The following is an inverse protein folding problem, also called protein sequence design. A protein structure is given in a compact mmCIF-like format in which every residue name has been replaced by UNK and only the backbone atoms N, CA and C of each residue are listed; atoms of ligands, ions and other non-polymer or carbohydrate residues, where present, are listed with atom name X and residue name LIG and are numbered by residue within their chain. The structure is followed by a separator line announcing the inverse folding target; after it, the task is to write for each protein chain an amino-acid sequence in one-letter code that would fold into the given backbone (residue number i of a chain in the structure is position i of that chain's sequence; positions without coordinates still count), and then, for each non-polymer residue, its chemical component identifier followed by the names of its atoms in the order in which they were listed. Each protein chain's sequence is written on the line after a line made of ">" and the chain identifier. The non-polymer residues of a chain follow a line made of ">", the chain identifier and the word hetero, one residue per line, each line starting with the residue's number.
data_IF_007289390782
#
_entry.id   IF_007289390782
#
_cell.length_a   1.000
_cell.length_b   1.000
_cell.length_c   1.000
_cell.angle_alpha   90.00
_cell.angle_beta   90.00
_cell.angle_gamma   90.00
#
_symmetry.space_group_name_H-M   'P 1'
#
loop_
_entity.id
_entity.type
_entity.pdbx_description
1 polymer ?
#
# COMPACT_ATOMS: atom_id res chain seq x y z
N UNK A 1 -16.92 38.83 0.77
CA UNK A 1 -16.70 38.05 -0.55
C UNK A 1 -15.35 38.16 -1.09
N UNK A 2 -14.86 37.03 -2.14
CA UNK A 2 -16.05 36.78 -3.40
C UNK A 2 -15.77 35.44 -2.62
N UNK A 3 -16.99 34.76 -2.91
CA UNK A 3 -17.70 33.23 -3.51
C UNK A 3 -16.63 32.33 -4.44
N UNK A 4 -15.86 31.39 -3.52
CA UNK A 4 -15.02 30.32 -4.51
C UNK A 4 -16.24 29.31 -4.96
N UNK A 5 -16.74 29.44 -5.87
CA UNK A 5 -17.86 28.41 -6.46
C UNK A 5 -17.07 27.12 -6.63
N UNK A 6 -18.14 26.21 -6.20
CA UNK A 6 -18.07 24.65 -7.00
C UNK A 6 -17.43 24.18 -7.75
N UNK A 7 -17.57 25.15 -8.66
CA UNK A 7 -16.66 24.99 -10.11
C UNK A 7 -14.66 25.09 -10.14
N UNK A 8 -14.67 25.87 -9.20
CA UNK A 8 -13.08 26.22 -9.19
C UNK A 8 -12.62 25.61 -8.04
N UNK A 9 -13.08 24.16 -7.31
CA UNK A 9 -12.69 23.37 -6.81
C UNK A 9 -12.57 22.60 -7.65
N UNK A 10 -13.64 22.06 -9.03
CA UNK A 10 -14.04 20.76 -9.78
C UNK A 10 -13.00 21.29 -10.45
N UNK A 11 -12.14 22.67 -11.08
CA UNK A 11 -11.61 22.89 -12.12
C UNK A 11 -10.26 22.12 -11.53
N UNK A 12 -9.47 22.84 -10.15
CA UNK A 12 -8.54 22.62 -9.56
C UNK A 12 -8.08 20.76 -9.74
N UNK A 13 -9.49 20.29 -9.62
CA UNK A 13 -9.51 18.48 -9.41
C UNK A 13 -9.04 18.53 -10.66
N UNK A 14 -9.55 18.69 -11.96
CA UNK A 14 -9.59 18.53 -13.10
C UNK A 14 -8.00 18.47 -13.83
N UNK A 15 -7.64 19.89 -13.59
CA UNK A 15 -6.38 20.34 -13.86
C UNK A 15 -5.68 19.25 -12.99
N UNK A 16 -5.60 18.86 -11.99
CA UNK A 16 -4.81 18.61 -11.17
C UNK A 16 -4.05 16.87 -12.23
N UNK A 17 -5.36 16.74 -12.45
CA UNK A 17 -5.64 14.91 -13.31
C UNK A 17 -4.89 15.17 -14.72
N UNK A 18 -5.61 16.49 -15.37
CA UNK A 18 -4.39 16.57 -16.73
C UNK A 18 -3.11 16.92 -16.52
N UNK A 19 -2.71 17.69 -15.39
CA UNK A 19 -0.89 18.12 -15.40
C UNK A 19 -0.53 16.77 -15.04
N UNK A 20 -0.90 15.53 -14.34
CA UNK A 20 -0.77 14.80 -13.49
C UNK A 20 -0.37 13.75 -15.05
N UNK A 21 -1.22 13.75 -16.14
CA UNK A 21 -1.18 12.79 -17.19
C UNK A 21 -0.23 13.19 -18.59
N UNK A 22 -0.33 14.16 -18.20
CA UNK A 22 0.99 15.26 -19.17
C UNK A 22 2.57 15.06 -18.71
N UNK A 23 2.30 14.88 -17.72
CA UNK A 23 3.87 14.48 -16.60
C UNK A 23 4.10 13.39 -17.62
N UNK A 24 3.21 12.18 -17.00
CA UNK A 24 4.01 10.92 -17.82
C UNK A 24 3.87 10.55 -18.96
N UNK A 25 3.30 11.23 -20.07
CA UNK A 25 3.99 11.53 -20.93
C UNK A 25 5.13 12.15 -21.74
N UNK A 26 5.64 13.30 -21.07
CA UNK A 26 7.48 13.71 -21.20
C UNK A 26 7.99 12.48 -20.48
N UNK A 27 7.74 12.09 -19.53
CA UNK A 27 8.75 11.27 -19.07
C UNK A 27 9.04 9.36 -20.01
N UNK A 28 8.34 9.40 -20.10
CA UNK A 28 8.10 8.25 -21.37
C UNK A 28 9.02 9.05 -22.46
N UNK A 29 9.03 10.33 -23.18
CA UNK A 29 9.74 10.84 -24.18
C UNK A 29 11.09 10.91 -23.78
N UNK A 30 11.78 11.20 -22.79
CA UNK A 30 12.94 11.36 -22.30
C UNK A 30 13.70 9.72 -22.16
N UNK A 31 13.01 8.73 -21.68
CA UNK A 31 13.33 7.27 -21.60
C UNK A 31 13.46 6.65 -22.70
N UNK A 32 13.17 6.80 -24.04
CA UNK A 32 13.19 6.38 -25.33
C UNK A 32 14.35 6.56 -25.91
N UNK A 33 14.74 7.95 -25.44
CA UNK A 33 16.22 8.60 -26.41
C UNK A 33 17.38 7.96 -25.56
N UNK A 34 17.40 7.10 -24.51
CA UNK A 34 18.54 6.73 -23.47
C UNK A 34 18.76 4.86 -24.39
N UNK A 35 17.51 4.24 -24.72
CA UNK A 35 17.40 3.59 -24.98
C UNK A 35 17.70 2.73 -26.03
N UNK A 36 18.14 4.11 -27.26
CA UNK A 36 18.40 3.84 -28.47
C UNK A 36 19.75 3.76 -28.65
N UNK A 37 20.67 4.03 -27.96
CA UNK A 37 22.49 3.73 -27.81
C UNK A 37 23.02 2.49 -27.24
N UNK A 38 21.73 1.65 -26.72
CA UNK A 38 21.94 0.26 -26.24
C UNK A 38 21.71 -0.94 -26.79
N UNK A 39 20.10 -0.47 -27.94
CA UNK A 39 19.22 -1.77 -27.89
C UNK A 39 20.15 -2.03 -29.64
N UNK A 40 21.28 -2.66 -29.88
CA UNK A 40 21.54 -3.75 -30.85
C UNK A 40 22.17 -4.90 -30.01
N UNK A 41 21.71 -5.62 -29.00
CA UNK A 41 21.43 -6.95 -28.94
C UNK A 41 20.44 -7.17 -27.82
N UNK A 42 20.02 -8.57 -28.23
CA UNK A 42 19.13 -9.77 -27.07
C UNK A 42 17.45 -8.91 -28.10
N UNK A 43 16.82 -9.66 -28.92
CA UNK A 43 15.74 -10.18 -29.25
C UNK A 43 15.64 -11.41 -28.55
N UNK A 44 14.58 -11.38 -27.99
CA UNK A 44 13.85 -12.84 -27.80
C UNK A 44 14.00 -13.31 -26.08
N UNK A 45 13.21 -12.14 -25.33
CA UNK A 45 12.68 -13.17 -24.25
C UNK A 45 11.28 -13.03 -23.60
N UNK A 46 10.51 -13.68 -23.43
CA UNK A 46 9.16 -13.70 -23.32
C UNK A 46 9.14 -13.78 -22.29
N UNK A 47 9.06 -12.74 -21.28
CA UNK A 47 9.54 -13.40 -19.42
C UNK A 47 7.58 -12.65 -19.20
N UNK A 48 7.24 -14.60 -19.00
CA UNK A 48 5.73 -14.69 -18.26
C UNK A 48 5.55 -14.35 -16.86
N UNK A 49 5.62 -13.33 -16.02
CA UNK A 49 5.39 -12.46 -15.69
C UNK A 49 4.00 -13.40 -14.54
N UNK A 50 4.06 -14.58 -13.63
CA UNK A 50 3.56 -15.00 -13.34
C UNK A 50 3.03 -14.29 -11.67
N UNK A 51 1.60 -13.51 -11.31
CA UNK A 51 1.49 -13.04 -10.21
C UNK A 51 1.33 -13.88 -9.41
N UNK A 52 2.04 -14.04 -8.16
CA UNK A 52 2.41 -14.85 -6.76
C UNK A 52 0.99 -14.20 -6.15
N UNK A 53 0.14 -14.09 -5.98
CA UNK A 53 -1.20 -13.79 -5.23
C UNK A 53 -0.96 -15.01 -4.45
N UNK A 54 -0.42 -14.75 -2.48
CA UNK A 54 0.33 -15.57 -1.79
C UNK A 54 -0.74 -16.51 -0.71
N UNK A 55 -1.78 -16.18 -1.55
CA UNK A 55 -3.19 -17.03 -0.97
C UNK A 55 -4.37 -17.30 -2.13
N UNK A 56 -4.00 -18.18 -3.32
CA UNK A 56 -5.03 -18.52 -4.07
C UNK A 56 -4.94 -19.97 -4.06
N UNK A 57 -5.86 -20.90 -3.95
CA UNK A 57 -5.84 -22.49 -3.92
C UNK A 57 -5.54 -23.00 -4.98
N UNK A 58 -4.32 -24.06 -5.60
CA UNK A 58 -4.53 -24.51 -6.98
C UNK A 58 -5.17 -26.15 -6.65
N UNK A 59 -5.82 -26.03 -8.00
CA UNK A 59 -6.26 -27.33 -8.05
C UNK A 59 -5.28 -28.37 -8.24
N UNK A 60 -5.34 -29.54 -8.04
CA UNK A 60 -5.38 -30.77 -9.09
C UNK A 60 -5.70 -32.33 -8.65
N UNK A 61 -6.35 -33.05 -8.31
CA UNK A 61 -5.78 -34.59 -8.39
C UNK A 61 -5.75 -34.47 -10.57
N UNK A 62 -4.45 -34.92 -10.74
CA UNK A 62 -4.20 -35.86 -11.92
C UNK A 62 -2.93 -36.74 -11.77
N UNK A 63 -3.47 -38.28 -11.80
CA UNK A 63 -2.41 -39.27 -11.91
C UNK A 63 -1.33 -39.16 -13.00
N UNK A 64 -0.57 -38.93 -12.95
CA UNK A 64 0.56 -39.50 -13.56
C UNK A 64 1.49 -41.13 -13.71
N UNK A 65 1.21 -41.46 -14.62
CA UNK A 65 1.65 -42.71 -14.73
C UNK A 65 2.65 -42.27 -16.17
N UNK A 66 4.09 -41.95 -16.13
CA UNK A 66 5.40 -41.83 -16.58
C UNK A 66 6.07 -43.71 -17.13
N UNK A 67 5.84 -43.68 -18.54
CA UNK A 67 6.37 -44.42 -18.82
C UNK A 67 7.06 -44.05 -20.40
N UNK A 68 8.60 -43.91 -20.06
CA UNK A 68 9.47 -43.24 -21.00
C UNK A 68 9.88 -44.17 -21.82
N UNK A 69 9.97 -44.54 -23.30
CA UNK A 69 10.15 -44.88 -24.82
C UNK A 69 11.79 -45.01 -24.52
N UNK A 70 12.20 -45.49 -24.79
CA UNK A 70 13.51 -45.75 -25.00
C UNK A 70 14.04 -45.74 -26.02
N UNK A 71 14.67 -44.66 -26.52
CA UNK A 71 15.10 -44.41 -28.35
C UNK A 71 16.59 -44.80 -28.49
N UNK A 72 16.64 -46.06 -29.21
CA UNK A 72 17.54 -46.90 -29.72
C UNK A 72 18.88 -45.93 -30.82
N UNK A 73 20.14 -46.28 -29.58
CA UNK A 73 21.40 -45.22 -30.34
C UNK A 73 21.68 -46.07 -31.94
N UNK A 74 21.85 -44.75 -32.68
CA UNK A 74 23.02 -44.79 -34.13
C UNK A 74 22.42 -45.24 -34.97
N UNK A 75 22.28 -45.01 -36.26
CA UNK A 75 22.25 -44.72 -37.11
C UNK A 75 23.83 -45.36 -38.24
N UNK A 76 24.03 -46.35 -38.77
CA UNK A 76 25.42 -46.69 -39.13
C UNK A 76 25.80 -45.68 -40.87
N UNK A 77 27.01 -45.17 -40.52
CA UNK A 77 27.17 -44.83 -42.47
C UNK A 77 26.74 -45.25 -43.59
N UNK A 78 26.36 -46.57 -43.82
CA UNK A 78 25.72 -46.87 -45.27
C UNK A 78 24.15 -46.44 -45.38
N UNK A 79 23.66 -46.26 -44.21
CA UNK A 79 21.93 -45.82 -43.87
C UNK A 79 22.23 -44.22 -44.86
N UNK A 80 23.57 -43.35 -44.24
CA UNK A 80 23.74 -42.08 -44.85
C UNK A 80 24.16 -41.99 -46.15
N UNK A 81 24.62 -42.66 -46.78
CA UNK A 81 24.85 -42.21 -48.09
C UNK A 81 23.65 -43.21 -49.23
N UNK A 82 22.70 -43.63 -48.42
CA UNK A 82 21.18 -43.56 -49.38
C UNK A 82 20.55 -42.34 -48.97
N UNK A 83 20.71 -41.05 -48.98
CA UNK A 83 20.12 -40.07 -48.10
C UNK A 83 21.15 -38.78 -49.22
N UNK A 84 21.64 -39.44 -49.80
CA UNK A 84 22.12 -38.60 -51.14
C UNK A 84 22.71 -36.95 -50.41
N UNK A 85 23.53 -36.78 -49.47
CA UNK A 85 24.04 -35.62 -48.39
C UNK A 85 25.68 -35.81 -48.91
N UNK A 86 26.02 -34.67 -50.13
CA UNK A 86 27.28 -34.50 -50.34
C UNK A 86 28.33 -33.86 -48.94
N UNK A 87 29.28 -34.74 -49.21
CA UNK A 87 30.50 -34.80 -47.97
C UNK A 87 31.58 -33.08 -47.77
N UNK A 88 30.32 -31.78 -48.44
CA UNK A 88 30.99 -30.66 -48.14
C UNK A 88 30.64 -29.98 -46.69
N UNK A 89 30.09 -30.91 -45.72
CA UNK A 89 29.47 -30.24 -44.66
C UNK A 89 30.57 -30.89 -43.54
N UNK A 90 31.71 -31.87 -43.90
CA UNK A 90 32.27 -31.85 -42.81
C UNK A 90 33.72 -31.27 -42.95
N UNK A 91 33.68 -30.07 -41.98
CA UNK A 91 34.86 -29.64 -42.14
C UNK A 91 34.99 -28.36 -41.21
N UNK A 92 34.56 -28.86 -39.67
CA UNK A 92 35.51 -28.50 -38.66
C UNK A 92 35.44 -28.65 -37.77
N UNK A 93 36.00 -30.12 -36.71
CA UNK A 93 36.16 -30.37 -35.61
C UNK A 93 36.96 -28.81 -34.60
N UNK A 94 36.18 -28.00 -33.82
CA UNK A 94 36.34 -26.90 -33.09
C UNK A 94 36.06 -27.69 -32.14
N UNK A 95 37.37 -28.36 -31.15
CA UNK A 95 37.28 -28.62 -29.61
C UNK A 95 35.98 -27.78 -28.50
N UNK A 96 35.80 -28.07 -28.06
CA UNK A 96 34.94 -28.09 -26.93
C UNK A 96 35.75 -27.69 -26.12
N UNK A 97 36.76 -26.57 -26.09
CA UNK A 97 37.05 -26.13 -24.45
C UNK A 97 36.52 -25.78 -23.88
N UNK A 98 36.09 -25.89 -22.91
CA UNK A 98 35.53 -25.72 -21.64
C UNK A 98 35.80 -24.16 -21.23
N UNK A 99 35.18 -23.38 -21.95
CA UNK A 99 35.67 -21.78 -21.02
C UNK A 99 34.67 -22.27 -19.76
N UNK A 100 35.29 -22.47 -18.34
CA UNK A 100 34.99 -22.52 -17.01
C UNK A 100 35.11 -20.98 -16.86
N UNK A 101 33.79 -20.60 -17.56
CA UNK A 101 33.65 -19.16 -17.56
C UNK A 101 32.37 -19.16 -16.46
N UNK A 102 32.69 -20.20 -15.67
CA UNK A 102 31.92 -20.13 -14.14
C UNK A 102 31.80 -18.81 -14.24
N UNK A 103 30.69 -18.17 -14.30
CA UNK A 103 30.58 -16.94 -13.71
C UNK A 103 30.26 -17.10 -12.11
N UNK A 104 31.46 -17.63 -11.18
CA UNK A 104 31.16 -17.31 -10.14
C UNK A 104 31.84 -16.19 -9.69
N UNK A 105 30.84 -15.20 -8.67
CA UNK A 105 30.57 -13.98 -8.46
C UNK A 105 29.68 -13.35 -9.55
N UNK A 106 28.67 -13.63 -10.28
CA UNK A 106 27.35 -12.57 -10.35
C UNK A 106 26.95 -12.70 -8.55
N UNK A 107 27.80 -12.21 -7.88
CA UNK A 107 27.50 -11.12 -6.65
C UNK A 107 26.03 -10.59 -7.10
N UNK A 108 25.03 -10.80 -7.07
CA UNK A 108 23.48 -10.07 -7.77
C UNK A 108 23.77 -8.75 -6.59
N UNK A 109 23.91 -8.02 -6.84
CA UNK A 109 23.81 -6.84 -6.27
C UNK A 109 22.57 -6.53 -5.64
N UNK A 110 22.40 -6.97 -4.34
CA UNK A 110 20.82 -6.96 -3.84
C UNK A 110 21.30 -5.87 -3.35
N UNK A 111 20.11 -4.56 -3.86
CA UNK A 111 20.40 -3.35 -3.34
C UNK A 111 19.39 -3.01 -1.48
N UNK A 112 20.55 -1.98 -0.85
CA UNK A 112 19.89 -2.33 0.45
C UNK A 112 18.98 -1.92 0.68
N UNK A 113 18.48 -0.99 -0.34
CA UNK A 113 16.58 -0.47 -0.50
C UNK A 113 16.32 -0.77 -1.61
N UNK A 114 14.76 -1.20 -1.54
CA UNK A 114 14.18 -1.37 -3.17
C UNK A 114 12.49 -0.74 -2.36
N UNK A 115 12.24 -0.01 -3.56
CA UNK A 115 10.90 0.70 -3.47
C UNK A 115 9.61 -0.33 -3.51
N UNK A 116 9.14 -0.52 -2.99
CA UNK A 116 7.51 -1.47 -2.98
C UNK A 116 6.29 -0.91 -3.08
N UNK A 117 6.06 0.07 -2.69
CA UNK A 117 4.77 1.09 -3.12
C UNK A 117 4.87 2.57 -2.57
N UNK A 118 4.04 3.72 -2.99
CA UNK A 118 3.79 4.74 -2.92
C UNK A 118 2.39 4.95 -2.44
N UNK A 119 2.20 5.47 -1.88
CA UNK A 119 0.66 5.86 -1.47
C UNK A 119 0.61 7.26 -1.06
N UNK A 120 -0.71 7.90 -1.67
CA UNK A 120 -1.21 8.96 -1.64
C UNK A 120 -2.45 9.39 -1.30
N UNK A 121 -3.29 9.61 -0.60
CA UNK A 121 -4.22 9.67 0.08
C UNK A 121 -4.46 11.13 0.54
N UNK A 122 -5.93 11.67 0.14
CA UNK A 122 -6.79 12.92 -0.14
C UNK A 122 -7.76 12.50 1.04
N UNK A 123 -8.21 13.34 1.92
CA UNK A 123 -9.53 12.97 2.57
C UNK A 123 -10.24 14.52 3.09
N UNK A 124 -11.36 15.02 2.77
CA UNK A 124 -11.78 15.82 2.93
C UNK A 124 -13.30 15.54 3.82
N UNK A 125 -13.73 16.53 4.86
CA UNK A 125 -14.49 16.08 6.03
C UNK A 125 -15.36 17.86 6.03
N UNK A 126 -16.24 17.97 5.41
CA UNK A 126 -16.88 19.14 5.36
C UNK A 126 -17.23 19.46 6.94
N UNK A 127 -16.82 21.06 6.94
CA UNK A 127 -17.31 21.69 7.92
C UNK A 127 -17.53 23.77 8.13
N UNK A 128 -18.16 23.84 8.35
CA UNK A 128 -18.41 25.63 8.33
C UNK A 128 -18.49 26.16 9.85
N UNK A 129 -17.93 27.34 9.95
CA UNK A 129 -18.37 27.72 11.28
C UNK A 129 -18.21 26.96 12.63
N UNK A 130 -19.19 26.60 13.30
CA UNK A 130 -18.33 26.01 14.49
C UNK A 130 -18.78 24.36 14.41
N UNK A 131 -18.98 23.67 12.84
CA UNK A 131 -18.61 22.62 12.69
C UNK A 131 -17.20 22.21 12.12
N UNK A 132 -16.40 21.77 12.78
CA UNK A 132 -14.89 21.60 12.49
C UNK A 132 -15.03 20.90 10.89
N UNK A 133 -14.59 21.54 10.07
CA UNK A 133 -14.05 20.70 8.76
C UNK A 133 -12.51 20.70 8.59
N UNK A 134 -12.06 19.11 7.78
CA UNK A 134 -10.95 18.88 8.11
C UNK A 134 -10.70 18.22 6.31
N UNK A 135 -9.53 19.21 5.72
CA UNK A 135 -8.98 18.93 4.63
C UNK A 135 -7.66 18.08 4.98
N UNK A 136 -7.23 16.82 4.69
CA UNK A 136 -6.28 15.86 4.92
C UNK A 136 -5.53 15.68 3.38
N UNK A 137 -4.28 15.74 3.32
CA UNK A 137 -3.28 15.35 2.49
C UNK A 137 -2.52 14.25 3.03
N UNK A 138 -2.15 13.03 2.36
CA UNK A 138 -0.90 12.32 3.22
C UNK A 138 -0.47 11.36 2.28
N UNK A 139 0.97 11.46 2.63
CA UNK A 139 2.14 10.66 1.58
C UNK A 139 2.58 9.43 2.39
N UNK A 140 2.65 8.38 1.55
CA UNK A 140 3.79 7.65 2.32
C UNK A 140 4.49 6.62 1.28
N UNK A 141 5.57 6.47 1.73
CA UNK A 141 6.53 5.19 0.74
C UNK A 141 6.83 3.61 1.63
N UNK A 142 6.46 2.94 1.31
CA UNK A 142 7.51 2.02 1.14
C UNK A 142 8.52 1.19 0.82
N UNK A 143 9.33 1.32 1.96
CA UNK A 143 10.47 0.75 0.94
C UNK A 143 10.80 -0.63 1.90
N UNK A 144 11.14 -1.92 0.91
CA UNK A 144 11.62 -2.96 1.61
C UNK A 144 13.50 -2.87 1.41
N UNK A 145 13.89 -3.84 2.38
CA UNK A 145 15.55 -3.89 3.01
C UNK A 145 15.33 -5.68 2.52
N UNK A 146 15.98 -5.98 1.03
CA UNK A 146 15.82 -7.10 0.72
C UNK A 146 16.68 -8.16 1.16
N UNK A 147 17.60 -7.80 1.87
CA UNK A 147 18.45 -8.43 2.93
C UNK A 147 17.71 -9.18 4.32
N UNK A 148 16.78 -8.12 4.64
CA UNK A 148 15.91 -8.58 5.93
C UNK A 148 14.44 -8.88 5.43
N UNK A 149 14.25 -10.24 5.38
CA UNK A 149 13.05 -10.87 4.81
C UNK A 149 11.76 -10.13 5.78
N UNK A 150 10.87 -9.97 4.98
CA UNK A 150 9.52 -9.13 5.69
C UNK A 150 9.70 -7.84 5.97
N UNK A 151 11.16 -7.02 6.56
CA UNK A 151 10.88 -5.84 6.46
C UNK A 151 10.84 -4.66 5.84
N UNK A 152 10.28 -3.83 6.07
CA UNK A 152 9.63 -2.32 5.47
C UNK A 152 9.67 -1.39 6.35
N UNK A 153 10.40 -0.49 5.73
CA UNK A 153 10.40 1.23 6.32
C UNK A 153 9.56 1.84 5.32
N UNK A 154 8.52 2.32 6.41
CA UNK A 154 7.85 3.33 5.81
C UNK A 154 7.71 4.70 6.31
N UNK A 155 8.69 5.89 5.58
CA UNK A 155 8.33 7.18 5.87
C UNK A 155 6.83 7.37 5.27
N UNK A 156 6.44 8.39 6.39
CA UNK A 156 4.62 9.15 6.44
C UNK A 156 5.06 10.76 6.67
N UNK A 157 4.41 11.51 5.62
CA UNK A 157 4.40 12.71 6.31
C UNK A 157 2.44 13.43 5.66
N UNK A 158 1.95 13.37 6.66
CA UNK A 158 0.22 14.32 6.78
C UNK A 158 0.38 15.67 6.66
N UNK A 159 -0.62 16.55 6.04
CA UNK A 159 -0.91 17.53 6.45
C UNK A 159 -2.55 18.12 6.65
N UNK A 160 -3.12 18.08 7.60
CA UNK A 160 -4.39 18.75 7.63
C UNK A 160 -4.46 19.99 8.34
N UNK A 161 -5.59 20.23 7.02
CA UNK A 161 -5.83 21.71 7.13
C UNK A 161 -7.52 21.92 8.11
N UNK A 162 -7.47 22.78 8.85
CA UNK A 162 -8.75 22.24 10.06
C UNK A 162 -9.11 23.56 9.16
N UNK A 163 -10.85 24.00 9.60
CA UNK A 163 -11.65 25.32 9.50
C UNK A 163 -12.80 24.77 10.70
N UNK A 164 -12.85 26.03 11.28
CA UNK A 164 -13.34 25.95 12.83
C UNK A 164 -12.68 24.70 13.71
N UNK A 165 -13.78 24.76 14.78
CA UNK A 165 -14.82 25.46 15.41
C UNK A 165 -14.68 26.95 15.50
N UNK A 166 -15.06 27.82 15.29
CA UNK A 166 -14.34 29.18 15.90
C UNK A 166 -14.55 29.23 17.53
N UNK A 167 -15.54 28.78 18.45
CA UNK A 167 -15.54 28.85 19.68
C UNK A 167 -13.87 28.02 20.08
N UNK A 168 -12.90 27.36 19.86
CA UNK A 168 -11.80 27.17 20.15
C UNK A 168 -10.98 27.47 19.34
N UNK A 169 -9.36 27.94 20.04
CA UNK A 169 -8.36 28.30 19.17
C UNK A 169 -7.76 27.31 18.63
N UNK A 170 -8.45 26.37 17.74
CA UNK A 170 -7.22 25.44 17.27
C UNK A 170 -6.66 26.39 15.65
N UNK A 171 -5.47 25.59 15.75
CA UNK A 171 -4.47 26.49 14.29
C UNK A 171 -5.20 25.84 13.33
N UNK A 172 -4.83 26.54 12.64
CA UNK A 172 -5.32 26.39 10.79
C UNK A 172 -5.09 24.77 10.06
N UNK A 173 -3.75 24.74 10.42
CA UNK A 173 -3.23 23.73 10.05
C UNK A 173 -1.80 22.71 11.23
N UNK A 174 -2.19 21.34 10.88
CA UNK A 174 -1.42 20.99 11.66
C UNK A 174 -0.94 19.68 11.02
N UNK A 175 0.60 18.97 11.19
CA UNK A 175 1.18 17.89 10.62
C UNK A 175 1.30 16.62 11.38
N UNK A 176 1.77 15.68 10.28
CA UNK A 176 1.94 14.16 10.78
C UNK A 176 3.62 14.04 9.89
N UNK A 177 4.60 13.61 10.91
CA UNK A 177 5.94 13.07 10.16
C UNK A 177 5.74 12.13 11.16
N UNK A 178 6.43 10.76 10.51
CA UNK A 178 6.56 9.18 11.17
C UNK A 178 7.29 8.43 10.61
N UNK A 179 8.06 7.78 10.84
CA UNK A 179 8.94 6.63 9.89
C UNK A 179 8.35 5.18 10.84
N UNK A 180 7.73 4.56 9.83
CA UNK A 180 7.05 3.00 10.40
C UNK A 180 8.22 2.33 10.34
N UNK A 181 8.84 1.56 11.13
CA UNK A 181 9.35 -0.17 10.83
C UNK A 181 8.55 -1.24 11.23
N UNK A 182 8.07 -2.17 10.06
CA UNK A 182 7.51 -3.01 10.31
C UNK A 182 8.05 -4.57 9.73
N UNK A 183 8.14 -5.32 10.74
CA UNK A 183 8.50 -6.96 10.36
C UNK A 183 7.26 -7.09 10.29
N UNK A 184 7.18 -8.06 9.20
CA UNK A 184 6.07 -9.35 8.81
C UNK A 184 6.72 -10.68 8.50
N UNK A 185 6.28 -11.77 9.05
CA UNK A 185 6.90 -12.98 8.94
C UNK A 185 6.05 -14.23 9.46
N UNK A 186 6.47 -14.91 8.49
CA UNK A 186 6.17 -16.60 8.80
C UNK A 186 6.56 -17.24 10.16
N UNK A 187 6.30 -17.66 11.18
CA UNK A 187 6.84 -18.39 11.92
C UNK A 187 6.28 -20.31 11.65
N UNK A 188 5.23 -20.47 11.03
CA UNK A 188 5.01 -21.55 10.24
C UNK A 188 3.96 -21.64 9.16
N UNK A 189 3.72 -22.62 9.11
CA UNK A 189 2.41 -22.88 7.91
C UNK A 189 1.21 -22.47 8.51
N UNK A 190 0.83 -22.34 9.68
CA UNK A 190 -0.19 -21.51 10.36
C UNK A 190 -0.17 -20.52 10.74
N UNK A 191 1.21 -19.80 11.20
CA UNK A 191 1.11 -18.67 12.16
C UNK A 191 2.01 -17.58 11.59
N UNK A 192 1.26 -16.70 11.36
CA UNK A 192 2.25 -15.22 11.12
C UNK A 192 2.26 -14.32 11.91
N UNK A 193 3.12 -13.55 11.80
CA UNK A 193 3.28 -12.07 12.77
C UNK A 193 3.68 -10.90 12.46
N UNK A 194 2.74 -9.97 12.99
CA UNK A 194 3.09 -8.19 11.78
C UNK A 194 3.74 -7.72 14.13
N UNK A 195 4.96 -7.27 13.64
CA UNK A 195 5.42 -6.48 14.41
C UNK A 195 5.53 -4.95 13.89
N UNK A 196 5.22 -3.50 13.90
CA UNK A 196 5.40 -2.65 14.06
C UNK A 196 5.25 -1.24 15.02
N UNK A 197 6.79 -0.57 14.54
CA UNK A 197 7.40 0.21 15.64
C UNK A 197 7.49 1.53 14.75
N UNK A 198 6.07 3.28 15.03
CA UNK A 198 6.62 4.08 14.15
C UNK A 198 6.63 4.94 15.20
N UNK A 199 8.17 5.89 15.43
CA UNK A 199 7.99 7.06 16.07
C UNK A 199 7.66 8.12 15.30
N UNK A 200 7.03 9.38 15.65
CA UNK A 200 6.50 10.39 14.57
C UNK A 200 6.48 11.47 15.38
N UNK A 201 7.09 12.47 14.96
CA UNK A 201 6.06 13.97 15.33
C UNK A 201 5.10 14.60 14.74
N UNK A 202 4.03 15.17 15.81
CA UNK A 202 2.77 15.43 15.56
C UNK A 202 2.78 16.76 16.08
N UNK A 203 2.54 17.93 14.74
CA UNK A 203 2.30 19.33 15.56
C UNK A 203 2.14 20.24 14.59
N UNK A 204 1.81 21.32 14.97
CA UNK A 204 1.29 22.61 14.24
C UNK A 204 3.04 23.40 13.48
N UNK A 205 3.97 22.31 14.21
CA UNK A 205 5.58 23.09 13.88
C UNK A 205 5.30 24.43 14.78
N UNK A 206 4.99 25.10 15.84
CA UNK A 206 5.28 25.96 16.76
C UNK A 206 5.48 24.92 17.54
N UNK A 207 4.77 24.31 18.34
CA UNK A 207 5.25 23.82 19.38
C UNK A 207 5.85 22.33 19.08
N UNK A 208 7.26 22.24 18.86
CA UNK A 208 7.81 21.09 19.11
C UNK A 208 9.09 20.77 19.85
N UNK A 209 7.91 20.38 21.33
CA UNK A 209 8.38 19.99 22.82
C UNK A 209 8.37 18.41 22.33
N UNK A 210 8.98 17.88 23.87
CA UNK A 210 8.22 16.19 23.94
C UNK A 210 6.72 15.59 23.85
N UNK A 211 6.17 16.84 24.01
CA UNK A 211 4.28 16.50 23.52
C UNK A 211 4.46 16.29 22.32
N UNK A 212 4.70 16.64 21.35
CA UNK A 212 5.28 16.03 20.07
C UNK A 212 5.65 15.00 19.53
N UNK A 213 6.44 14.57 20.30
CA UNK A 213 6.56 13.19 19.74
C UNK A 213 6.11 11.94 20.55
N UNK A 214 5.55 11.01 19.40
CA UNK A 214 5.08 9.90 19.52
C UNK A 214 4.88 8.87 19.12
N UNK A 215 4.83 7.39 19.57
CA UNK A 215 6.11 6.15 19.18
C UNK A 215 4.34 5.90 18.80
N UNK A 216 3.86 4.98 18.07
CA UNK A 216 2.78 4.37 17.84
C UNK A 216 3.95 2.35 17.44
N UNK A 217 2.94 1.85 17.51
CA UNK A 217 2.95 0.54 17.11
C UNK A 217 2.31 -0.02 17.58
N UNK A 218 2.32 -1.52 16.76
CA UNK A 218 1.30 -2.41 16.95
C UNK A 218 2.25 -4.43 16.41
N UNK A 219 1.20 -4.96 17.38
CA UNK A 219 1.82 -6.52 17.41
C UNK A 219 0.54 -7.52 16.89
N UNK A 220 0.69 -8.03 15.89
CA UNK A 220 -0.24 -8.62 15.32
C UNK A 220 -0.06 -10.29 15.15
N UNK A 221 -0.16 -11.28 15.71
CA UNK A 221 -0.44 -12.79 15.42
C UNK A 221 -1.80 -13.34 14.52
N UNK A 222 -1.48 -13.97 13.51
CA UNK A 222 -2.40 -14.33 12.45
C UNK A 222 -2.06 -15.90 12.79
N UNK A 223 -3.52 -16.74 13.42
CA UNK A 223 -3.50 -18.13 12.81
C UNK A 223 -4.39 -18.59 11.39
N UNK A 224 -4.01 -19.12 10.53
CA UNK A 224 -4.29 -20.17 10.06
C UNK A 224 -5.53 -21.43 9.89
N UNK A 225 -6.93 -21.61 10.63
CA UNK A 225 -7.45 -22.42 11.10
C UNK A 225 -7.50 -23.09 9.64
N UNK A 226 -8.04 -22.46 9.05
CA UNK A 226 -8.27 -23.17 7.58
C UNK A 226 -8.11 -21.97 6.28
N UNK A 227 -8.28 -22.63 5.13
CA UNK A 227 -8.13 -22.08 3.90
C UNK A 227 -9.30 -20.99 3.57
N UNK A 228 -10.09 -20.94 4.16
CA UNK A 228 -11.58 -19.81 4.08
C UNK A 228 -11.39 -19.04 5.88
N UNK A 229 -10.93 -19.57 6.99
CA UNK A 229 -11.03 -19.07 8.28
C UNK A 229 -8.79 -17.94 8.40
N UNK A 230 -9.15 -17.11 8.88
CA UNK A 230 -7.96 -17.03 9.97
C UNK A 230 -8.58 -16.08 11.10
N UNK A 231 -7.89 -16.17 11.80
CA UNK A 231 -7.99 -15.33 13.54
C UNK A 231 -6.64 -14.62 13.33
N UNK A 232 -7.11 -13.55 14.26
CA UNK A 232 -6.47 -12.00 14.31
C UNK A 232 -6.03 -11.95 15.80
N UNK A 233 -5.18 -11.96 16.69
CA UNK A 233 -5.16 -11.50 17.60
C UNK A 233 -3.82 -10.54 18.12
N UNK A 234 -4.14 -8.77 18.59
CA UNK A 234 -2.39 -8.36 18.93
C UNK A 234 -3.21 -7.24 19.82
N UNK A 235 -2.51 -5.88 19.91
CA UNK A 235 -2.46 -5.14 20.17
C UNK A 235 -2.20 -4.09 19.43
N UNK A 236 -2.46 -2.93 19.37
CA UNK A 236 -2.36 -1.85 19.04
C UNK A 236 -2.08 -0.45 19.29
N UNK A 237 -0.96 0.12 20.44
CA UNK A 237 -0.18 1.44 21.00
C UNK A 237 -0.70 2.38 20.14
N UNK A 238 -1.52 3.38 19.77
CA UNK A 238 -1.08 4.58 19.33
C UNK A 238 -0.76 5.81 19.89
N UNK A 239 -0.37 5.69 21.55
CA UNK A 239 0.27 7.03 22.38
C UNK A 239 -0.54 7.66 22.01
N UNK A 240 -2.16 7.73 22.23
CA UNK A 240 -3.02 9.46 22.02
C UNK A 240 -3.25 9.18 23.59
N UNK A 241 -3.53 10.49 23.63
CA UNK A 241 -4.05 11.18 25.50
C UNK A 241 -5.58 10.68 25.79
N UNK A 242 -6.10 10.34 24.84
CA UNK A 242 -7.59 10.10 25.41
C UNK A 242 -7.58 8.00 25.23
N UNK A 243 -6.72 7.49 24.18
CA UNK A 243 -6.59 5.96 24.24
C UNK A 243 -5.61 5.71 23.86
N UNK A 244 -4.74 5.34 24.83
CA UNK A 244 -3.23 4.13 24.50
C UNK A 244 -2.79 3.44 23.45
N UNK A 245 -4.32 1.90 24.42
CA UNK A 245 -4.15 0.99 23.57
C UNK A 245 -5.39 0.35 23.21
N UNK A 246 -5.10 -0.34 22.07
CA UNK A 246 -6.60 -0.95 21.75
C UNK A 246 -6.25 -2.49 21.18
N UNK A 247 -7.21 -3.40 21.89
CA UNK A 247 -7.24 -4.19 21.13
C UNK A 247 -7.01 -4.92 20.11
N UNK A 248 -6.45 -5.86 19.31
CA UNK A 248 -6.66 -6.01 17.77
C UNK A 248 -6.47 -7.08 17.65
N UNK A 249 -8.39 -7.93 17.57
CA UNK A 249 -9.08 -9.28 17.57
C UNK A 249 -10.31 -9.22 16.75
N UNK A 250 -10.38 -10.78 15.95
CA UNK A 250 -10.90 -10.71 14.81
C UNK A 250 -10.43 -12.40 14.45
N UNK A 251 -11.75 -12.15 13.02
CA UNK A 251 -11.43 -12.98 12.06
C UNK A 251 -11.62 -12.54 10.68
N UNK A 252 -10.62 -12.97 10.03
CA UNK A 252 -10.52 -12.86 8.42
C UNK A 252 -11.40 -13.69 7.50
N UNK A 253 -12.63 -14.03 6.96
CA UNK A 253 -13.31 -15.10 6.42
C UNK A 253 -13.25 -14.63 4.65
N UNK A 254 -12.96 -15.60 3.88
CA UNK A 254 -13.40 -15.86 2.58
C UNK A 254 -14.70 -16.66 2.27
N UNK A 255 -15.64 -16.33 1.63
CA UNK A 255 -16.88 -16.84 1.33
C UNK A 255 -16.70 -18.02 0.06
N UNK A 256 -16.21 -16.93 -0.81
CA UNK A 256 -16.47 -17.61 -2.19
C UNK A 256 -14.40 -16.03 -2.60
N UNK A 257 -14.72 -16.67 -3.93
CA UNK A 257 -12.90 -16.05 -4.55
C UNK A 257 -13.18 -14.14 -4.94
N UNK A 258 -14.85 -14.40 -4.07
CA UNK A 258 -15.08 -12.85 -4.74
C UNK A 258 -15.27 -11.73 -3.31
N UNK A 259 -15.53 -12.71 -2.21
CA UNK A 259 -15.94 -12.01 -1.04
C UNK A 259 -14.99 -12.33 0.05
N UNK A 260 -14.78 -11.43 0.67
CA UNK A 260 -13.78 -11.08 2.04
C UNK A 260 -14.58 -10.72 3.08
N UNK A 261 -14.44 -11.22 4.37
CA UNK A 261 -14.73 -10.48 5.72
C UNK A 261 -13.67 -10.39 6.53
N UNK A 262 -13.40 -9.29 6.78
CA UNK A 262 -12.11 -8.73 7.39
C UNK A 262 -13.35 -8.24 8.64
N UNK A 263 -13.79 -8.89 9.91
CA UNK A 263 -14.09 -8.50 11.43
C UNK A 263 -13.02 -8.55 12.12
N UNK A 264 -12.35 -7.50 12.16
CA UNK A 264 -11.26 -7.29 12.95
C UNK A 264 -11.57 -5.72 13.63
N UNK A 265 -11.35 -5.60 14.75
CA UNK A 265 -11.80 -4.38 15.64
C UNK A 265 -10.65 -3.99 15.49
N UNK A 266 -10.01 -2.14 15.24
CA UNK A 266 -10.88 -1.42 14.89
C UNK A 266 -11.63 -1.29 13.93
N UNK A 267 -11.12 -1.84 12.87
CA UNK A 267 -11.53 -1.55 11.61
C UNK A 267 -12.02 -3.01 10.25
N UNK A 268 -13.14 -3.01 11.09
CA UNK A 268 -14.09 -3.95 10.20
C UNK A 268 -14.08 -3.80 8.50
N UNK A 269 -14.28 -4.70 7.85
CA UNK A 269 -14.40 -4.24 6.48
C UNK A 269 -14.76 -5.35 5.71
N UNK A 270 -15.85 -5.35 4.96
CA UNK A 270 -16.41 -6.31 3.77
C UNK A 270 -16.38 -5.99 2.21
N UNK A 271 -15.55 -6.64 1.90
CA UNK A 271 -15.17 -6.30 0.49
C UNK A 271 -16.12 -7.46 -0.73
N UNK A 272 -16.42 -6.81 -1.83
CA UNK A 272 -17.55 -8.19 -2.58
C UNK A 272 -17.03 -7.10 -4.27
N UNK A 273 -16.13 -8.67 -4.96
CA UNK A 273 -15.88 -7.96 -5.88
C UNK A 273 -17.09 -8.05 -7.13
N UNK A 274 -16.96 -6.76 -7.76
CA UNK A 274 -17.79 -6.79 -8.50
C UNK A 274 -17.13 -6.90 -10.12
N UNK A 275 -16.16 -6.75 -10.70
CA UNK A 275 -15.48 -6.88 -11.88
C UNK A 275 -14.41 -7.21 -11.97
N UNK A 276 -14.29 -8.70 -12.66
CA UNK A 276 -12.41 -9.01 -13.07
C UNK A 276 -12.71 -9.14 -14.53
N UNK A 277 -11.65 -8.35 -15.41
CA UNK A 277 -11.26 -7.80 -16.56
C UNK A 277 -9.84 -8.16 -16.73
N UNK A 278 -9.10 -8.40 -18.00
CA UNK A 278 -7.90 -8.49 -18.18
C UNK A 278 -6.81 -7.12 -17.72
N UNK A 279 -7.41 -6.09 -17.74
CA UNK A 279 -7.44 -4.83 -17.73
C UNK A 279 -7.28 -4.26 -16.17
N UNK A 280 -8.37 -4.74 -15.44
CA UNK A 280 -8.64 -3.79 -14.00
C UNK A 280 -10.05 -5.50 -13.63
N UNK A 281 -10.00 -5.05 -12.18
CA UNK A 281 -10.52 -5.69 -11.11
C UNK A 281 -10.94 -4.61 -10.05
N UNK A 282 -12.33 -4.58 -10.10
CA UNK A 282 -13.02 -3.89 -9.41
C UNK A 282 -13.66 -4.47 -8.10
N UNK A 283 -13.97 -3.93 -6.70
CA UNK A 283 -13.92 -4.02 -5.96
C UNK A 283 -15.27 -3.33 -4.92
N UNK A 284 -16.10 -3.62 -4.96
CA UNK A 284 -16.88 -2.91 -3.22
C UNK A 284 -16.52 -3.17 -1.96
N UNK A 285 -16.89 -1.95 -0.84
CA UNK A 285 -16.11 -2.56 -0.03
C UNK A 285 -17.53 -1.64 0.98
N UNK A 286 -17.50 -1.97 2.24
CA UNK A 286 -18.39 -1.32 3.43
C UNK A 286 -17.31 -1.60 4.43
N UNK A 287 -16.71 -0.50 5.28
CA UNK A 287 -16.16 -0.15 6.15
C UNK A 287 -16.68 0.13 7.40
N UNK A 288 -15.63 -0.17 8.69
CA UNK A 288 -16.08 0.75 9.59
C UNK A 288 -14.60 1.32 10.18
N UNK A 289 -14.08 1.90 10.44
CA UNK A 289 -13.09 3.26 10.93
C UNK A 289 -13.01 3.92 12.22
N UNK A 290 -12.46 3.25 12.53
CA UNK A 290 -12.23 4.15 14.32
C UNK A 290 -11.08 5.31 13.44
N UNK A 291 -11.45 7.06 13.26
CA UNK A 291 -10.19 7.58 13.05
C UNK A 291 -9.67 8.56 14.31
N UNK A 292 -9.32 9.52 14.14
CA UNK A 292 -8.70 10.71 15.27
C UNK A 292 -7.18 10.67 14.91
N UNK A 293 -6.75 11.69 16.00
CA UNK A 293 -4.85 11.63 16.07
C UNK A 293 -5.04 12.91 17.21
N UNK A 294 -3.57 13.15 17.11
CA UNK A 294 -3.39 13.72 18.53
C UNK A 294 -2.13 15.00 18.16
N UNK A 295 -2.44 16.33 18.17
CA UNK A 295 -1.43 17.05 18.05
C UNK A 295 -0.82 17.98 19.25
N UNK A 296 0.40 18.21 19.33
CA UNK A 296 1.08 19.20 19.92
C UNK A 296 0.85 20.82 19.41
N UNK A 297 -0.01 21.50 19.83
CA UNK A 297 -0.56 22.45 18.97
C UNK A 297 0.10 24.19 19.94
N UNK A 298 -0.01 24.99 19.75
CA UNK A 298 -0.11 26.46 20.23
C UNK A 298 -1.22 26.77 19.66
N UNK A 299 -2.15 27.34 20.66
CA UNK A 299 -3.43 28.04 21.06
C UNK A 299 -3.61 29.40 19.86
N UNK A 300 -4.19 29.38 18.77
CA UNK A 300 -3.94 30.90 18.48
C UNK A 300 -4.59 31.80 18.91
N UNK A 301 -5.30 31.80 19.79
CA UNK A 301 -5.43 32.92 20.82
C UNK A 301 -5.13 34.17 21.89
N UNK A 302 -4.52 32.61 22.44
CA UNK A 302 -3.84 32.11 24.10
C UNK A 302 -1.78 31.87 24.06
N UNK A 303 -1.28 31.73 22.50
CA UNK A 303 -0.36 31.30 22.54
C UNK A 303 0.31 30.42 23.33
N UNK A 304 -0.32 29.66 24.10
CA UNK A 304 -0.18 28.69 25.08
C UNK A 304 0.20 27.35 24.58
N UNK A 305 1.07 26.46 25.21
CA UNK A 305 0.98 25.44 24.56
C UNK A 305 -0.45 24.57 24.97
N UNK A 306 -0.37 23.03 24.00
CA UNK A 306 -1.45 22.26 24.24
C UNK A 306 -1.32 21.31 23.88
N UNK A 307 -2.08 20.13 24.33
CA UNK A 307 -2.25 18.87 23.31
C UNK A 307 -3.54 18.99 23.12
N UNK A 308 -3.83 18.82 21.05
CA UNK A 308 -5.42 18.50 20.75
C UNK A 308 -5.36 17.03 20.72
N UNK A 309 -6.34 16.57 20.78
CA UNK A 309 -6.75 15.18 20.51
C UNK A 309 -8.24 15.13 19.89
N UNK A 310 -8.33 15.02 18.69
CA UNK A 310 -10.02 14.54 18.08
C UNK A 310 -9.79 12.77 17.58
N UNK A 311 -11.04 12.47 17.68
CA UNK A 311 -11.62 11.67 18.08
C UNK A 311 -13.21 11.04 16.86
N UNK A 312 -13.23 10.15 15.89
CA UNK A 312 -14.48 9.54 15.75
C UNK A 312 -14.39 8.35 15.06
N UNK A 313 -15.73 7.74 15.23
CA UNK A 313 -16.40 6.68 14.35
C UNK A 313 -16.47 7.43 12.75
N UNK A 314 -16.23 5.90 11.98
CA UNK A 314 -16.61 6.44 10.11
C UNK A 314 -17.36 5.11 10.07
N UNK A 315 -18.51 5.33 9.13
CA UNK A 315 -18.77 4.33 8.00
C UNK A 315 -18.93 4.70 6.95
N UNK A 316 -17.87 3.69 6.26
CA UNK A 316 -17.24 4.17 4.87
C UNK A 316 -18.48 3.11 3.57
N UNK A 317 -18.08 3.53 2.71
CA UNK A 317 -18.46 2.68 1.29
C UNK A 317 -17.55 3.14 0.40
N UNK A 318 -16.80 2.49 -0.24
CA UNK A 318 -16.17 2.77 -1.26
C UNK A 318 -15.67 1.54 -2.36
N UNK A 319 -14.94 2.11 -3.48
CA UNK A 319 -14.70 1.31 -4.21
C UNK A 319 -13.17 0.76 -4.61
N UNK A 320 -12.54 -0.26 -4.93
CA UNK A 320 -11.03 0.09 -4.94
C UNK A 320 -11.57 -0.97 -6.69
N UNK A 321 -10.36 -0.22 -7.21
CA UNK A 321 -9.98 -0.58 -8.74
C UNK A 321 -8.23 -0.79 -8.81
N UNK A 322 -8.13 -1.81 -8.86
CA UNK A 322 -6.91 -2.75 -9.26
C UNK A 322 -6.31 -2.68 -10.57
N UNK A 323 -5.24 -2.09 -11.68
CA UNK A 323 -4.73 -2.02 -12.48
C UNK A 323 -3.90 -3.01 -12.68
N UNK A 324 -3.87 -3.10 -13.98
CA UNK A 324 -2.41 -4.49 -14.39
C UNK A 324 -1.29 -3.77 -14.45
N UNK A 325 -0.88 -2.75 -14.09
CA UNK A 325 0.91 -1.55 -13.87
C UNK A 325 0.87 -1.65 -12.44
N UNK A 326 -0.08 -2.68 -11.62
CA UNK A 326 0.06 -1.86 -9.92
C UNK A 326 -0.54 -1.31 -9.53
N UNK A 327 -0.96 -0.25 -10.21
CA UNK A 327 -1.90 0.93 -9.43
C UNK A 327 -3.11 0.50 -8.89
N UNK A 328 -3.41 0.93 -7.75
CA UNK A 328 -4.61 0.83 -7.22
C UNK A 328 -5.31 1.92 -6.41
N UNK A 329 -6.47 2.39 -6.87
CA UNK A 329 -6.73 3.43 -6.86
C UNK A 329 -8.36 3.21 -5.70
N UNK A 330 -8.74 4.08 -4.87
CA UNK A 330 -9.92 3.42 -4.13
C UNK A 330 -10.62 5.34 -4.00
N UNK A 331 -11.65 5.02 -4.51
CA UNK A 331 -12.59 6.04 -3.64
C UNK A 331 -13.48 5.57 -2.65
N UNK A 332 -13.81 6.65 -1.83
CA UNK A 332 -14.28 6.67 -0.43
C UNK A 332 -15.35 7.61 -0.37
N UNK A 333 -16.67 7.17 -0.31
CA UNK A 333 -18.00 8.11 0.68
C UNK A 333 -18.09 7.37 2.22
N UNK A 334 -18.01 8.67 3.11
CA UNK A 334 -18.10 8.07 4.32
C UNK A 334 -19.48 8.76 5.59
N UNK A 335 -20.26 8.57 6.22
CA UNK A 335 -20.63 9.13 7.46
C UNK A 335 -19.43 9.32 9.02
N UNK A 336 -19.08 10.40 9.26
CA UNK A 336 -18.50 10.47 10.56
C UNK A 336 -19.32 10.90 11.43
N UNK A 337 -19.11 10.16 12.06
CA UNK A 337 -19.75 10.69 13.29
C UNK A 337 -19.55 10.24 14.82
N UNK A 338 -20.11 10.67 16.27
CA UNK A 338 -19.11 10.90 17.53
C UNK A 338 -17.77 11.18 17.57
N UNK A 339 -17.81 12.40 16.78
CA UNK A 339 -16.99 13.25 17.41
C UNK A 339 -16.44 13.91 18.05
N UNK A 340 -15.20 14.09 18.59
CA UNK A 340 -15.00 14.75 19.98
C UNK A 340 -13.59 15.78 19.45
N UNK A 341 -13.52 16.78 20.04
CA UNK A 341 -11.94 17.28 20.00
C UNK A 341 -12.31 17.75 21.41
N UNK A 342 -10.85 17.41 21.98
CA UNK A 342 -10.48 17.38 23.84
C UNK A 342 -9.22 17.97 23.33
N UNK A 343 -8.94 18.79 24.36
CA UNK A 343 -7.60 19.53 24.85
C UNK A 343 -6.85 18.81 25.94
N UNK A 344 -5.66 18.66 26.38
CA UNK A 344 -4.62 18.42 27.53
C UNK A 344 -5.20 19.38 28.42
N UNK A 345 -5.20 20.79 28.26
CA UNK A 345 -5.92 21.90 28.97
C UNK A 345 -7.71 21.67 29.59
N UNK A 346 -8.16 20.64 29.13
CA UNK A 346 -9.67 21.04 29.26
C UNK A 346 -10.24 21.92 29.10
N UNK A 347 -9.87 23.09 28.66
CA UNK A 347 -10.13 24.53 27.67
C UNK A 347 -11.02 24.48 26.58
N UNK A 348 -11.99 24.09 26.32
CA UNK A 348 -12.94 24.02 25.00
C UNK A 348 -12.82 22.54 24.19
N UNK A 349 -12.58 22.01 25.02
CA UNK A 349 -13.67 20.49 24.72
C UNK A 349 -14.75 20.66 24.04
N UNK A 350 -15.10 20.24 23.11
CA UNK A 350 -16.34 20.15 22.35
C UNK A 350 -16.49 19.20 21.44
N UNK A 351 -17.86 18.69 21.30
CA UNK A 351 -18.68 17.26 20.71
C UNK A 351 -19.06 18.05 19.53
N UNK A 352 -18.14 17.80 18.22
CA UNK A 352 -18.37 18.51 16.97
C UNK A 352 -19.32 17.43 16.29
N UNK A 353 -20.48 18.07 15.51
CA UNK A 353 -21.27 17.52 14.75
C UNK A 353 -21.05 16.55 13.78
N UNK A 354 -21.73 15.27 13.43
CA UNK A 354 -21.69 14.61 12.41
C UNK A 354 -21.57 15.36 10.98
N UNK A 355 -20.83 14.30 10.26
CA UNK A 355 -20.58 15.24 9.14
C UNK A 355 -20.52 13.95 8.30
N UNK A 356 -19.93 14.41 6.71
CA UNK A 356 -19.82 13.71 5.45
C UNK A 356 -18.10 13.16 5.35
N UNK A 357 -17.90 12.05 4.55
CA UNK A 357 -16.77 12.30 3.97
C UNK A 357 -16.40 11.77 2.77
N UNK A 358 -15.25 12.28 2.12
CA UNK A 358 -15.02 12.00 0.56
C UNK A 358 -13.23 11.41 1.03
N UNK A 359 -13.11 10.68 0.29
CA UNK A 359 -11.48 10.66 0.64
C UNK A 359 -11.32 9.05 -0.87
N UNK A 360 -9.98 9.41 -1.40
CA UNK A 360 -9.32 9.55 -2.34
C UNK A 360 -7.91 8.84 -2.49
N UNK A 361 -7.75 7.33 -2.71
CA UNK A 361 -6.21 7.05 -2.14
C UNK A 361 -5.84 6.28 -3.72
N UNK A 362 -4.34 6.99 -3.72
CA UNK A 362 -3.70 6.15 -5.01
C UNK A 362 -2.67 5.64 -4.18
N UNK A 363 -2.68 4.08 -4.97
CA UNK A 363 -1.09 3.11 -4.68
C UNK A 363 -0.68 2.77 -5.64
N UNK A 364 0.61 2.74 -5.83
CA UNK A 364 1.51 2.93 -7.10
C UNK A 364 3.18 2.19 -6.87
#
# INVERSE_FOLDING_TARGET
>A
MPFQSLKAVFLLIVTSVIVLSSVTGRFAYAQGRLSELGAKKATNLESYRRHQTIFAPRDQDIKQISQSPQVPEVLDAEAREALGIPPQLLESDDSWSESEDECLECETFVPLISHKRATANVTWLPGTGDDLGIFSLSLSEALELPRYEGFTITPRFGVHYLDGPVRTDLPARVYDTSVAFRWFNKFNEKWSYELEVAPGVYSDFKNVTTDSLRITGRGLAYYMHSRSKQFVFGVVYIDREDLKLLPAAGMIMWFSEGSRLELIFPKPKFTYRIEKSEARERWLYVAGEFGGGSWAIRRAGTAVDDVVTYNDLRLIGGIETKHTNGMVSQFEIGYVFNRKLEYLSNNGNYDVSPTGMIRYQLTF
#
